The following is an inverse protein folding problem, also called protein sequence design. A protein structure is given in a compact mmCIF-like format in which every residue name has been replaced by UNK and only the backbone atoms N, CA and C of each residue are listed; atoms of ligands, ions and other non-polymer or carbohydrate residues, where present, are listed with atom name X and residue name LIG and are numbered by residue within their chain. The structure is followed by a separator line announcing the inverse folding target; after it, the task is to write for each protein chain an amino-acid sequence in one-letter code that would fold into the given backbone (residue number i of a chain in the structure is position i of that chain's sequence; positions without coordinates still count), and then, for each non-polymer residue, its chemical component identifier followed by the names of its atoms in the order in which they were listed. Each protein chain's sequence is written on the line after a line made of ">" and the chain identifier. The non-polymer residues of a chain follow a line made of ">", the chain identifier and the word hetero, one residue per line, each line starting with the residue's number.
data_IF_509021596435
#
_entry.id   IF_509021596435
#
_cell.length_a   1.000
_cell.length_b   1.000
_cell.length_c   1.000
_cell.angle_alpha   90.00
_cell.angle_beta   90.00
_cell.angle_gamma   90.00
#
_symmetry.space_group_name_H-M   'P 1'
#
loop_
_entity.id
_entity.type
_entity.pdbx_description
1 polymer ?
#
# COMPACT_ATOMS: atom_id res chain seq x y z
N UNK A 1 -9.68 0.64 8.06
CA UNK A 1 -8.54 0.82 7.77
C UNK A 1 -8.12 -0.61 7.63
N UNK A 2 -7.88 -0.77 9.43
CA UNK A 2 -7.38 -1.93 9.91
C UNK A 2 -8.01 -3.42 9.13
N UNK A 3 -9.06 -2.98 8.49
CA UNK A 3 -9.28 -4.32 8.03
C UNK A 3 -8.45 -4.57 6.29
N UNK A 4 -8.52 -3.32 5.86
CA UNK A 4 -7.68 -3.36 4.67
C UNK A 4 -6.45 -3.94 4.81
N UNK A 5 -5.94 -3.56 6.09
CA UNK A 5 -4.47 -4.20 6.07
C UNK A 5 -4.41 -5.85 6.35
N UNK A 6 -5.29 -6.12 7.40
CA UNK A 6 -5.31 -7.44 7.33
C UNK A 6 -5.89 -8.18 6.23
N UNK A 7 -6.77 -7.77 5.21
CA UNK A 7 -6.92 -8.50 3.84
C UNK A 7 -5.41 -8.52 3.36
N UNK A 8 -3.89 -7.30 3.68
CA UNK A 8 -2.81 -7.66 2.84
C UNK A 8 -2.12 -8.72 3.49
N UNK A 9 -2.38 -8.81 4.69
CA UNK A 9 -1.45 -9.59 5.65
C UNK A 9 -1.98 -11.43 5.11
N UNK A 10 -3.18 -11.25 4.79
CA UNK A 10 -3.95 -12.73 4.36
C UNK A 10 -3.68 -13.64 3.20
N UNK A 11 -3.11 -12.23 1.97
CA UNK A 11 -3.09 -12.25 0.64
C UNK A 11 -1.35 -12.60 0.80
N UNK A 12 -1.06 -11.70 1.90
CA UNK A 12 0.75 -12.12 1.70
C UNK A 12 1.32 -13.71 2.53
N UNK A 13 0.37 -14.18 3.50
CA UNK A 13 0.54 -15.03 3.97
C UNK A 13 1.30 -14.56 5.16
N UNK A 14 1.42 -13.13 5.82
CA UNK A 14 2.35 -12.74 6.93
C UNK A 14 1.14 -12.63 8.26
N UNK A 15 1.82 -13.30 8.99
CA UNK A 15 1.64 -13.68 10.52
C UNK A 15 0.79 -12.22 11.10
N UNK A 16 1.22 -11.11 10.18
CA UNK A 16 1.07 -9.91 11.10
C UNK A 16 1.92 -8.89 12.14
N UNK A 17 2.95 -9.29 12.10
CA UNK A 17 3.83 -9.24 12.75
C UNK A 17 5.07 -8.56 11.55
N UNK A 18 4.52 -7.31 12.09
CA UNK A 18 5.68 -6.08 10.86
C UNK A 18 4.97 -5.83 9.65
N UNK A 19 5.73 -5.46 8.30
CA UNK A 19 5.49 -5.60 6.83
C UNK A 19 6.26 -6.83 6.24
N UNK A 20 5.50 -7.26 5.47
CA UNK A 20 6.75 -8.03 3.88
C UNK A 20 6.81 -7.83 3.15
N UNK A 21 6.07 -6.76 2.99
CA UNK A 21 5.87 -5.81 1.73
C UNK A 21 5.68 -4.54 0.86
N UNK A 22 5.95 -4.29 0.13
CA UNK A 22 5.43 -2.27 0.19
C UNK A 22 4.03 -1.99 0.17
N UNK A 23 2.90 -2.88 -0.43
CA UNK A 23 1.88 -2.56 0.00
C UNK A 23 1.33 -2.57 1.35
N UNK A 24 1.51 -3.70 2.21
CA UNK A 24 1.58 -3.50 3.76
C UNK A 24 2.24 -2.37 4.47
N UNK A 25 3.35 -2.02 4.13
CA UNK A 25 3.97 -0.81 4.42
C UNK A 25 2.97 0.22 4.59
N UNK A 26 2.92 0.48 3.51
CA UNK A 26 2.21 1.80 3.36
C UNK A 26 0.68 1.85 3.71
N UNK A 27 -0.07 0.69 3.50
CA UNK A 27 -1.37 0.64 4.29
C UNK A 27 -1.08 0.90 5.57
N UNK A 28 0.22 0.22 6.51
CA UNK A 28 0.23 0.56 8.03
C UNK A 28 0.59 2.03 8.54
N UNK A 29 1.12 2.27 6.94
CA UNK A 29 1.82 4.28 7.49
C UNK A 29 0.67 5.13 7.77
N UNK A 30 -0.44 4.85 6.38
CA UNK A 30 -2.01 5.42 6.37
C UNK A 30 -2.19 4.72 7.25
N UNK A 31 -2.48 3.83 7.77
CA UNK A 31 -3.78 3.33 8.94
C UNK A 31 -3.16 4.47 10.06
N UNK A 32 -1.35 4.23 10.35
CA UNK A 32 -0.94 5.24 11.88
C UNK A 32 -1.37 6.93 11.77
N UNK A 33 -0.95 6.92 10.78
CA UNK A 33 -1.52 8.46 10.22
C UNK A 33 -2.64 9.30 10.33
N UNK A 34 -3.61 8.24 10.70
CA UNK A 34 -5.26 8.87 10.42
C UNK A 34 -5.48 8.14 11.65
N UNK A 35 -4.45 7.27 12.76
CA UNK A 35 -4.85 7.37 14.08
C UNK A 35 -4.25 8.73 14.97
N UNK A 36 -3.11 9.15 13.77
CA UNK A 36 -2.29 10.16 14.76
C UNK A 36 -3.06 11.51 14.42
N UNK A 37 -4.01 11.76 13.17
CA UNK A 37 -4.10 13.00 12.80
C UNK A 37 -5.53 13.46 13.80
N UNK A 38 -4.99 14.95 14.11
CA UNK A 38 -6.29 15.52 15.30
C UNK A 38 -7.15 16.50 14.28
N UNK A 39 -8.36 16.53 14.44
CA UNK A 39 -9.30 17.02 13.59
C UNK A 39 -9.09 18.37 13.46
N UNK A 40 -8.59 19.03 14.76
CA UNK A 40 -7.97 20.42 14.49
C UNK A 40 -7.41 21.09 13.82
N UNK A 41 -6.43 20.25 13.86
CA UNK A 41 -4.75 20.34 12.49
C UNK A 41 -5.28 20.25 11.28
N UNK A 42 -6.52 19.18 10.90
CA UNK A 42 -6.77 18.64 9.57
C UNK A 42 -7.68 19.99 9.01
N UNK A 43 -8.37 20.53 9.97
CA UNK A 43 -9.50 21.99 10.04
C UNK A 43 -8.54 22.85 9.58
N UNK A 44 -7.48 23.22 10.33
CA UNK A 44 -6.75 24.42 10.56
C UNK A 44 -5.88 24.46 8.97
N UNK A 45 -5.67 23.28 8.83
CA UNK A 45 -4.48 23.03 7.27
C UNK A 45 -5.10 23.14 6.32
N UNK A 46 -6.42 22.83 6.39
CA UNK A 46 -7.66 22.98 5.14
C UNK A 46 -7.92 21.61 4.73
N UNK A 47 -9.51 21.31 4.69
CA UNK A 47 -10.01 20.30 4.90
C UNK A 47 -10.05 19.80 3.17
N UNK A 48 -9.61 20.17 2.00
CA UNK A 48 -9.56 19.97 0.68
C UNK A 48 -8.24 19.44 0.56
N UNK A 49 -7.23 20.09 0.81
CA UNK A 49 -5.81 19.81 0.55
C UNK A 49 -5.63 18.59 1.89
N UNK A 50 -6.07 18.04 2.76
CA UNK A 50 -5.61 17.04 3.72
C UNK A 50 -6.64 15.93 2.89
N UNK A 51 -7.70 16.24 2.05
CA UNK A 51 -8.21 15.27 1.21
C UNK A 51 -7.73 14.50 -0.27
N UNK A 52 -7.04 16.06 -0.52
CA UNK A 52 -6.10 15.21 -1.84
C UNK A 52 -5.32 14.79 -1.36
N UNK A 53 -4.76 14.88 -0.49
CA UNK A 53 -3.35 14.11 0.23
C UNK A 53 -3.52 12.55 0.66
N UNK A 54 -4.57 12.96 1.14
CA UNK A 54 -5.52 11.48 1.54
C UNK A 54 -5.89 10.23 0.41
N UNK A 55 -6.37 11.17 -0.89
CA UNK A 55 -6.39 10.66 -1.84
C UNK A 55 -5.05 10.23 -2.61
N UNK A 56 -4.36 10.71 -2.77
CA UNK A 56 -2.82 10.46 -3.24
C UNK A 56 -2.44 9.43 -3.06
N UNK A 57 -2.36 9.19 -1.18
CA UNK A 57 -1.75 8.16 -0.70
C UNK A 57 -2.64 7.03 -0.60
N UNK A 58 -3.92 7.10 -1.01
CA UNK A 58 -4.27 6.16 -1.10
C UNK A 58 -4.18 5.00 -2.27
N UNK A 59 -4.06 6.54 -4.11
CA UNK A 59 -3.89 5.89 -4.97
C UNK A 59 -2.81 4.84 -4.83
N UNK A 60 -1.46 5.55 -4.22
CA UNK A 60 -0.16 5.13 -4.17
C UNK A 60 0.00 3.86 -3.33
N UNK A 61 -1.09 3.66 -2.48
CA UNK A 61 -0.82 1.92 -2.38
C UNK A 61 -1.99 0.66 -2.96
N UNK A 62 -2.78 1.39 -4.09
CA UNK A 62 -3.32 0.73 -5.06
C UNK A 62 -2.27 0.12 -6.64
N UNK A 63 -1.61 1.61 -6.17
CA UNK A 63 -0.05 0.89 -7.10
C UNK A 63 0.33 0.12 -6.24
N UNK A 64 1.42 0.23 -5.73
CA UNK A 64 1.50 -0.89 -4.81
C UNK A 64 1.37 -2.28 -4.74
N UNK A 65 0.14 -2.32 -4.29
CA UNK A 65 -1.05 -3.71 -4.25
C UNK A 65 -1.44 -4.29 -5.80
N UNK A 66 -1.08 -3.37 -7.35
CA UNK A 66 -1.37 -4.26 -8.29
C UNK A 66 0.34 -4.34 -8.63
N UNK A 67 1.38 -3.86 -8.29
CA UNK A 67 2.52 -4.04 -8.15
C UNK A 67 3.18 -5.49 -7.43
N UNK A 68 2.46 -5.79 -6.55
CA UNK A 68 3.07 -6.47 -5.79
C UNK A 68 1.87 -7.87 -5.99
N UNK A 69 0.77 -8.16 -6.34
CA UNK A 69 -0.42 -8.95 -6.72
C UNK A 69 -0.83 -9.08 -7.92
N UNK A 70 -0.65 -7.87 -8.87
CA UNK A 70 -1.55 -8.31 -10.02
C UNK A 70 -0.42 -8.24 -10.78
N UNK A 71 0.43 -7.70 -11.00
CA UNK A 71 1.67 -7.66 -12.10
C UNK A 71 1.96 -9.21 -12.44
N UNK A 72 1.70 -9.49 -14.05
CA UNK A 72 2.33 -10.91 -14.00
C UNK A 72 4.14 -10.32 -14.41
N UNK A 73 4.72 -10.74 -13.31
CA UNK A 73 6.23 -11.07 -13.88
C UNK A 73 6.29 -11.91 -15.18
N UNK A 74 6.20 -11.19 -16.41
CA UNK A 74 7.12 -11.99 -17.76
C UNK A 74 7.88 -13.17 -17.39
N UNK A 75 7.31 -14.09 -17.32
CA UNK A 75 8.36 -15.55 -17.05
C UNK A 75 8.68 -16.07 -18.30
N UNK A 76 8.72 -15.39 -19.46
CA UNK A 76 9.65 -14.97 -20.74
C UNK A 76 10.95 -14.22 -20.58
N UNK A 77 11.23 -13.90 -19.74
CA UNK A 77 12.43 -13.02 -19.74
C UNK A 77 14.12 -14.58 -19.13
N UNK A 78 13.49 -15.13 -19.14
CA UNK A 78 14.56 -16.36 -18.38
C UNK A 78 14.28 -17.67 -19.21
N UNK A 79 14.43 -17.65 -20.49
CA UNK A 79 14.08 -18.81 -21.39
C UNK A 79 15.05 -18.50 -22.90
N UNK A 80 15.58 -17.29 -23.51
CA UNK A 80 16.27 -17.02 -24.61
C UNK A 80 17.69 -16.83 -24.25
N UNK A 81 18.31 -17.06 -23.34
CA UNK A 81 19.79 -17.29 -23.47
C UNK A 81 20.26 -18.57 -23.16
N UNK A 82 19.55 -19.66 -24.12
CA UNK A 82 19.79 -21.36 -23.76
C UNK A 82 19.80 -21.77 -24.89
N UNK A 83 20.28 -21.13 -26.18
CA UNK A 83 20.10 -22.49 -27.34
C UNK A 83 21.52 -21.65 -28.08
N UNK A 84 22.32 -22.40 -28.16
CA UNK A 84 23.45 -23.08 -28.61
C UNK A 84 22.80 -23.13 -30.13
#
# INVERSE_FOLDING_TARGET
>A
MKEAEQCLYKISGANGDGYTNSAEKAMGELRSKLEFDDVNDIISSGLHEYIEHLQIKINNISNKINDNYFQIKDNFASQTMGQE
#
